data_IF_681061760724
#
_entry.id   IF_681061760724
#
_cell.length_a   1.000
_cell.length_b   1.000
_cell.length_c   1.000
_cell.angle_alpha   90.00
_cell.angle_beta   90.00
_cell.angle_gamma   90.00
#
_symmetry.space_group_name_H-M   'P 1'
#
loop_
_entity.id
_entity.type
_entity.pdbx_description
1 polymer ?
#
# COMPACT_ATOMS: atom_id res chain seq x y z
N UNK A 1 15.38 30.14 -13.75
CA UNK A 1 15.56 29.03 -13.84
C UNK A 1 14.04 28.65 -13.38
N UNK A 2 13.23 27.75 -14.07
CA UNK A 2 12.18 27.19 -13.65
C UNK A 2 12.13 26.23 -13.47
N UNK A 3 11.83 25.73 -12.55
CA UNK A 3 12.36 24.26 -11.99
C UNK A 3 11.40 23.28 -12.44
N UNK A 4 11.33 22.31 -13.17
CA UNK A 4 10.69 21.55 -13.67
C UNK A 4 9.88 20.80 -12.28
N UNK A 5 8.85 21.01 -11.39
CA UNK A 5 8.45 20.03 -10.41
C UNK A 5 7.99 18.47 -10.91
N UNK A 6 9.17 17.76 -11.50
CA UNK A 6 8.55 16.48 -11.75
C UNK A 6 7.63 15.70 -10.84
N UNK A 7 6.47 15.77 -11.34
CA UNK A 7 5.40 15.10 -10.67
C UNK A 7 5.68 13.48 -10.81
N UNK A 8 6.13 13.49 -9.31
CA UNK A 8 6.73 12.10 -9.35
C UNK A 8 5.28 11.08 -8.76
N UNK A 9 5.55 10.15 -10.19
CA UNK A 9 3.78 9.86 -10.41
C UNK A 9 4.22 8.64 -9.44
N UNK A 10 2.48 9.02 -7.94
CA UNK A 10 2.48 8.07 -7.12
C UNK A 10 2.40 6.55 -7.61
N UNK A 11 3.37 5.88 -7.04
CA UNK A 11 3.56 4.60 -7.32
C UNK A 11 2.85 3.45 -6.04
N UNK A 12 1.77 2.74 -6.09
CA UNK A 12 1.17 1.63 -5.48
C UNK A 12 2.30 0.78 -5.48
N UNK A 13 2.52 0.22 -4.08
CA UNK A 13 2.75 -1.43 -3.76
C UNK A 13 2.04 -2.37 -3.19
N UNK A 14 2.19 -3.03 -4.00
CA UNK A 14 1.54 -5.01 -2.86
C UNK A 14 1.88 -4.82 -1.68
N UNK A 15 1.57 -5.51 -0.88
CA UNK A 15 1.93 -6.37 0.57
C UNK A 15 1.31 -7.22 0.73
N UNK A 16 2.42 -8.43 0.18
CA UNK A 16 1.17 -9.92 1.01
C UNK A 16 1.48 -10.45 2.16
N UNK A 17 0.61 -10.95 3.30
CA UNK A 17 1.36 -11.50 4.42
C UNK A 17 1.98 -12.12 4.61
N UNK A 18 2.79 -12.67 3.54
CA UNK A 18 4.23 -13.64 3.33
C UNK A 18 5.33 -13.23 2.88
N UNK A 19 4.93 -11.54 2.77
CA UNK A 19 6.17 -11.38 1.74
C UNK A 19 6.31 -11.86 0.49
N UNK A 20 5.78 -13.15 0.19
CA UNK A 20 5.12 -13.55 -1.11
C UNK A 20 4.32 -12.71 -2.09
N UNK A 21 3.62 -13.60 -2.63
CA UNK A 21 2.47 -13.28 -4.11
C UNK A 21 1.39 -14.31 -3.12
N UNK A 22 1.15 -14.37 -1.91
CA UNK A 22 0.25 -15.14 -1.45
C UNK A 22 -0.73 -14.52 -1.02
N UNK A 23 -1.54 -14.12 0.67
CA UNK A 23 -2.70 -13.27 0.71
C UNK A 23 -2.58 -11.88 0.82
N UNK A 24 -3.14 -10.90 -0.36
CA UNK A 24 -3.07 -9.81 0.14
C UNK A 24 -3.31 -9.38 1.09
N UNK A 25 -2.52 -8.00 1.58
CA UNK A 25 -2.45 -7.66 2.88
C UNK A 25 -2.54 -5.99 3.23
N UNK A 26 -2.36 -5.63 2.23
CA UNK A 26 -1.68 -3.91 2.29
C UNK A 26 -1.64 -3.29 1.00
N UNK A 27 -2.02 -2.39 0.68
CA UNK A 27 -1.63 -1.74 -0.80
C UNK A 27 -1.50 -0.39 -0.11
N UNK A 28 -0.37 0.31 -0.82
CA UNK A 28 0.48 1.52 -0.20
C UNK A 28 0.88 2.33 -1.10
N UNK A 29 0.82 3.49 -0.83
CA UNK A 29 1.47 4.62 -1.58
C UNK A 29 2.53 5.29 -0.83
N UNK A 30 4.06 5.56 -0.82
CA UNK A 30 4.85 6.10 0.17
C UNK A 30 4.53 7.51 0.69
N UNK A 31 4.34 7.75 1.78
CA UNK A 31 4.22 9.37 2.09
C UNK A 31 2.40 9.24 2.46
N UNK A 32 2.20 10.44 3.36
CA UNK A 32 0.97 10.83 3.47
C UNK A 32 0.16 11.71 2.53
N UNK A 33 -0.56 11.39 1.94
CA UNK A 33 -1.14 11.87 1.22
C UNK A 33 -2.13 12.39 1.21
N UNK A 34 -2.96 13.36 0.59
CA UNK A 34 -4.57 13.80 0.77
C UNK A 34 -5.42 12.57 0.07
N UNK A 35 -6.21 11.65 0.95
CA UNK A 35 -7.24 10.92 0.85
C UNK A 35 -8.08 10.93 -0.78
N UNK A 36 -8.41 12.35 -0.08
CA UNK A 36 -9.80 13.23 -1.30
C UNK A 36 -8.84 12.95 -2.57
N UNK A 37 -7.45 13.29 -2.45
CA UNK A 37 -7.31 13.22 -4.41
C UNK A 37 -7.15 11.71 -4.60
N UNK A 38 -6.42 10.88 -4.02
CA UNK A 38 -6.40 9.56 -4.31
C UNK A 38 -7.62 8.32 -4.41
N UNK A 39 -8.32 9.04 -3.62
CA UNK A 39 -9.56 8.31 -4.06
C UNK A 39 -10.04 7.40 -4.94
N UNK A 40 -10.45 8.48 -5.79
CA UNK A 40 -10.82 8.36 -7.63
C UNK A 40 -9.72 7.67 -8.63
N UNK A 41 -8.75 7.58 -8.16
CA UNK A 41 -7.85 6.67 -8.99
C UNK A 41 -7.43 5.42 -7.99
N UNK A 42 -7.79 4.96 -6.45
CA UNK A 42 -6.88 4.17 -5.55
C UNK A 42 -7.25 2.61 -6.36
N UNK A 43 -8.55 2.27 -6.08
CA UNK A 43 -8.65 1.18 -6.89
C UNK A 43 -7.81 0.55 -7.48
N UNK A 44 -8.24 1.24 -9.21
CA UNK A 44 -7.76 1.20 -10.22
C UNK A 44 -6.60 0.52 -9.97
N UNK A 45 -5.30 1.73 -9.19
CA UNK A 45 -3.60 1.56 -9.43
C UNK A 45 -3.87 0.61 -8.02
N UNK A 46 -4.69 0.15 -7.05
CA UNK A 46 -4.49 -1.02 -6.45
C UNK A 46 -4.41 -2.30 -6.91
N UNK A 47 -5.41 -2.24 -8.01
CA UNK A 47 -5.80 -3.45 -8.71
C UNK A 47 -4.36 -3.66 -9.45
N UNK A 48 -4.05 -2.72 -9.89
CA UNK A 48 -3.14 -2.59 -11.18
C UNK A 48 -0.90 -3.34 -10.31
N UNK A 49 -1.35 -3.07 -8.75
CA UNK A 49 -0.13 -3.46 -7.94
C UNK A 49 -0.40 -4.91 -7.77
N UNK A 50 -1.68 -5.65 -7.70
CA UNK A 50 -1.92 -7.06 -7.43
C UNK A 50 -2.08 -7.60 -8.47
N UNK A 51 -1.41 -7.60 -9.97
CA UNK A 51 -1.96 -8.14 -11.39
C UNK A 51 -2.47 -9.91 -10.49
N UNK A 52 -1.86 -10.80 -9.76
CA UNK A 52 -2.47 -12.16 -10.07
C UNK A 52 -3.99 -11.82 -8.71
N UNK A 53 -4.55 -11.28 -8.25
CA UNK A 53 -5.41 -10.76 -7.27
C UNK A 53 -6.02 -8.98 -7.58
N UNK A 54 -6.19 -9.20 -8.95
CA UNK A 54 -7.71 -7.73 -8.48
C UNK A 54 -8.38 -7.96 -9.06
N UNK A 55 -9.23 -9.49 -9.04
CA UNK A 55 -10.57 -9.50 -8.94
C UNK A 55 -10.87 -9.77 -7.07
N UNK A 56 -9.99 -10.53 -6.38
CA UNK A 56 -10.27 -10.69 -5.06
C UNK A 56 -10.41 -8.76 -4.63
N UNK A 57 -9.03 -8.05 -4.65
CA UNK A 57 -9.25 -7.02 -4.36
C UNK A 57 -10.76 -6.00 -4.66
N UNK A 58 -10.67 -5.79 -5.62
CA UNK A 58 -12.03 -5.40 -5.95
C UNK A 58 -13.21 -5.66 -5.76
N UNK A 59 -13.31 -6.86 -5.11
CA UNK A 59 -14.61 -7.86 -4.42
C UNK A 59 -14.37 -6.89 -3.00
N UNK A 60 -13.14 -6.85 -2.16
CA UNK A 60 -12.47 -6.95 -0.75
C UNK A 60 -12.97 -4.92 -0.71
N UNK A 61 -12.91 -3.99 -1.66
CA UNK A 61 -12.87 -2.53 -1.98
C UNK A 61 -14.69 -2.80 -2.11
N UNK A 62 -15.11 -3.33 -2.96
CA UNK A 62 -16.90 -3.30 -3.13
C UNK A 62 -17.30 -3.24 -1.69
N UNK A 63 -16.87 -4.96 -1.28
CA UNK A 63 -17.88 -5.10 0.08
C UNK A 63 -17.61 -3.97 1.34
N UNK A 64 -16.02 -3.29 1.32
CA UNK A 64 -15.95 -2.18 2.33
C UNK A 64 -16.51 -0.98 1.58
N UNK A 65 -17.13 -1.17 0.34
CA UNK A 65 -18.04 0.17 -0.13
C UNK A 65 -16.80 1.11 -0.38
N UNK A 66 -15.73 1.06 -1.09
CA UNK A 66 -14.75 1.67 -1.82
C UNK A 66 -13.22 1.25 -0.93
N UNK A 67 -12.22 2.03 -1.39
CA UNK A 67 -11.03 2.25 -0.74
C UNK A 67 -11.39 2.87 0.57
N UNK A 68 -11.06 2.16 1.55
CA UNK A 68 -10.78 2.70 2.86
C UNK A 68 -9.56 2.90 3.24
N UNK A 69 -9.26 4.41 2.10
CA UNK A 69 -7.74 4.85 2.52
C UNK A 69 -7.70 4.95 3.73
N UNK A 70 -6.40 5.46 4.29
CA UNK A 70 -6.14 5.81 5.58
C UNK A 70 -4.52 5.81 5.87
N UNK A 71 -3.69 6.75 6.50
CA UNK A 71 -2.78 6.87 6.59
C UNK A 71 -1.84 6.32 8.20
N UNK A 72 -0.77 5.44 7.56
CA UNK A 72 -0.57 4.49 8.08
C UNK A 72 1.07 4.87 8.63
N UNK A 73 1.50 3.73 9.40
CA UNK A 73 3.36 3.97 9.81
C UNK A 73 3.89 2.59 9.29
N UNK A 74 4.66 2.18 8.37
CA UNK A 74 4.95 0.78 8.38
C UNK A 74 6.38 0.84 8.76
N UNK A 75 6.84 -0.73 8.80
CA UNK A 75 8.35 -0.73 9.67
C UNK A 75 8.75 -2.41 8.55
N UNK A 76 10.19 -2.37 8.24
CA UNK A 76 10.39 -3.94 7.38
C UNK A 76 10.23 -4.74 9.21
N UNK A 77 9.48 -6.00 9.02
CA UNK A 77 9.63 -6.95 9.96
C UNK A 77 10.99 -7.76 10.09
N UNK A 78 11.51 -8.25 11.29
CA UNK A 78 12.22 -8.92 11.88
C UNK A 78 12.79 -9.93 10.78
N UNK A 79 11.70 -10.63 10.73
CA UNK A 79 11.06 -12.05 10.49
C UNK A 79 11.50 -11.76 8.36
N UNK A 80 12.20 -12.47 7.86
CA UNK A 80 11.98 -12.40 5.93
C UNK A 80 10.82 -13.16 5.69
N UNK A 81 10.33 -12.61 4.69
CA UNK A 81 9.02 -13.44 4.09
C UNK A 81 9.65 -14.62 3.35
N UNK A 82 8.58 -15.19 2.72
CA UNK A 82 9.09 -16.16 1.99
C UNK A 82 9.71 -15.52 0.67
N UNK A 83 11.11 -16.51 0.42
CA UNK A 83 12.23 -16.53 -0.51
C UNK A 83 13.13 -15.29 -0.37
N UNK A 84 13.11 -15.06 0.92
CA UNK A 84 13.95 -14.10 1.62
C UNK A 84 13.39 -12.21 1.24
N UNK A 85 12.23 -12.03 0.80
CA UNK A 85 11.04 -10.94 0.68
C UNK A 85 11.12 -10.49 2.05
N UNK A 86 10.67 -9.37 2.03
CA UNK A 86 10.18 -7.80 3.38
C UNK A 86 9.72 -8.12 3.76
N UNK A 87 8.64 -8.50 4.74
CA UNK A 87 7.60 -8.73 5.29
C UNK A 87 7.45 -7.38 5.74
N UNK A 88 6.40 -6.74 5.73
CA UNK A 88 6.27 -4.63 6.48
C UNK A 88 5.03 -5.45 7.86
N UNK A 89 5.08 -4.60 8.62
CA UNK A 89 3.94 -4.78 9.88
C UNK A 89 3.41 -2.87 9.92
N UNK A 90 2.60 -2.58 10.74
CA UNK A 90 2.02 -1.66 10.66
C UNK A 90 2.75 -1.45 12.17
N UNK A 91 2.86 -0.36 12.56
CA UNK A 91 3.83 0.60 13.84
C UNK A 91 3.47 1.58 13.95
N UNK A 92 4.29 2.94 14.96
CA UNK A 92 4.31 4.21 15.31
C UNK A 92 5.35 4.79 14.55
N UNK A 93 4.94 6.18 14.77
CA UNK A 93 5.71 7.11 14.10
C UNK A 93 7.44 7.45 14.64
N UNK A 94 7.34 6.86 15.75
CA UNK A 94 8.36 6.66 16.73
C UNK A 94 9.53 5.27 16.74
N UNK A 95 9.03 4.53 16.18
CA UNK A 95 10.01 2.87 15.76
C UNK A 95 10.90 3.26 15.04
N UNK A 96 12.22 2.77 15.28
CA UNK A 96 12.84 2.52 14.23
C UNK A 96 13.07 2.23 13.01
N UNK A 97 13.08 2.57 11.54
CA UNK A 97 12.61 2.05 10.26
C UNK A 97 11.39 2.46 10.37
N UNK A 98 10.51 3.37 11.08
CA UNK A 98 9.45 3.30 10.47
C UNK A 98 9.40 4.86 9.45
N UNK A 99 8.25 4.35 8.45
CA UNK A 99 8.14 5.60 7.26
C UNK A 99 6.87 5.35 6.92
N UNK A 100 6.53 6.70 6.47
CA UNK A 100 4.44 7.10 6.33
C UNK A 100 4.15 6.53 5.07
N UNK A 101 2.92 6.07 5.22
CA UNK A 101 2.28 5.28 3.98
C UNK A 101 1.24 6.04 3.92
N UNK A 102 0.43 6.01 2.94
CA UNK A 102 -0.81 6.37 2.59
C UNK A 102 -1.69 4.67 1.96
N UNK A 103 -2.70 3.99 2.26
CA UNK A 103 -3.03 2.60 1.48
C UNK A 103 -4.47 2.16 2.36
N UNK A 104 -4.36 1.39 1.77
CA UNK A 104 -5.23 0.31 1.69
C UNK A 104 -4.77 -0.77 2.67
N UNK A 105 -5.88 -1.26 3.78
CA UNK A 105 -5.73 -2.79 4.68
C UNK A 105 -7.00 -3.78 4.03
N UNK A 106 -6.49 -4.75 3.49
CA UNK A 106 -7.39 -5.87 3.11
C UNK A 106 -7.53 -6.82 4.60
N UNK A 107 -8.95 -6.55 5.25
CA UNK A 107 -9.11 -7.18 6.24
C UNK A 107 -10.03 -8.22 5.95
#
# INVERSE_FOLDING_TARGET
MMEATTTKKLQWHALYSDGGEGEPWMAYVEGHHDLFALAPTAEKQICEAFPCHGSTITEYLDNAGGAGLAHFWLKKADEAGVDGQPVYETTNANEDGAFAVTGVRFE
#
